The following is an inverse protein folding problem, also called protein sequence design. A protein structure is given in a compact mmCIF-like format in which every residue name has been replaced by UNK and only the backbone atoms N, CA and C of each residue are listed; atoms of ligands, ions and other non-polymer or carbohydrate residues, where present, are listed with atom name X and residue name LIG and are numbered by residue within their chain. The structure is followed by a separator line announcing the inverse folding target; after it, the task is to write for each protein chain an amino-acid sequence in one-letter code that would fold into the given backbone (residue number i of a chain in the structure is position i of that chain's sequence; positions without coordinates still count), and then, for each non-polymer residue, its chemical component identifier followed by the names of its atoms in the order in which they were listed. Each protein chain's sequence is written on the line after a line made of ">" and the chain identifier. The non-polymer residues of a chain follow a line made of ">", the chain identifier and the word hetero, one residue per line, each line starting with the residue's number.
data_IF_951580749927
#
_entry.id   IF_951580749927
#
_cell.length_a   1.000
_cell.length_b   1.000
_cell.length_c   1.000
_cell.angle_alpha   90.00
_cell.angle_beta   90.00
_cell.angle_gamma   90.00
#
_symmetry.space_group_name_H-M   'P 1'
#
loop_
_entity.id
_entity.type
_entity.pdbx_description
1 polymer ?
#
# COMPACT_ATOMS: atom_id res chain seq x y z
N UNK A 1 -54.48 14.27 0.08
CA UNK A 1 -53.06 15.40 -0.07
C UNK A 1 -51.60 14.82 0.95
N UNK A 2 -51.14 13.22 0.27
CA UNK A 2 -49.99 13.21 1.03
C UNK A 2 -48.85 13.96 0.80
N UNK A 3 -48.85 14.22 2.65
CA UNK A 3 -47.26 14.81 2.34
C UNK A 3 -46.58 14.17 1.48
N UNK A 4 -45.29 14.47 0.67
CA UNK A 4 -44.09 13.83 0.38
C UNK A 4 -43.12 14.39 1.13
N UNK A 5 -43.10 13.47 1.99
CA UNK A 5 -41.48 13.04 2.71
C UNK A 5 -40.25 13.50 1.90
N UNK A 6 -39.61 15.01 2.63
CA UNK A 6 -38.20 15.18 1.87
C UNK A 6 -37.53 14.19 2.19
N UNK A 7 -36.52 14.07 0.97
CA UNK A 7 -35.61 13.04 0.98
C UNK A 7 -33.87 13.61 2.14
N UNK A 8 -34.19 12.00 2.84
CA UNK A 8 -33.69 12.53 3.61
C UNK A 8 -31.96 12.60 3.24
N UNK A 9 -31.29 13.99 3.12
CA UNK A 9 -29.59 13.95 2.51
C UNK A 9 -28.80 12.82 3.61
N UNK A 10 -29.40 12.77 4.46
CA UNK A 10 -28.29 12.09 5.64
C UNK A 10 -28.23 10.44 5.94
N UNK A 11 -28.77 10.07 4.76
CA UNK A 11 -29.11 8.13 4.83
C UNK A 11 -28.21 7.69 4.15
N UNK A 12 -27.00 8.47 3.79
CA UNK A 12 -26.20 7.54 2.49
C UNK A 12 -24.80 8.21 3.11
N UNK A 13 -24.66 9.07 4.17
CA UNK A 13 -23.00 9.37 5.19
C UNK A 13 -23.15 8.06 5.70
N UNK A 14 -21.74 7.54 5.46
CA UNK A 14 -21.09 6.76 6.20
C UNK A 14 -20.84 7.42 8.23
N UNK A 15 -21.96 6.74 8.15
CA UNK A 15 -21.73 7.07 10.22
C UNK A 15 -20.32 6.32 10.56
N UNK A 16 -19.49 7.07 11.45
CA UNK A 16 -18.49 6.38 12.33
C UNK A 16 -19.06 5.46 13.33
N UNK A 17 -18.43 4.03 13.07
CA UNK A 17 -19.21 3.53 14.37
C UNK A 17 -17.87 3.37 15.47
N UNK A 18 -18.35 3.82 16.92
CA UNK A 18 -17.46 3.52 17.74
C UNK A 18 -17.43 1.99 18.07
N UNK A 19 -15.69 1.71 18.44
CA UNK A 19 -15.36 0.02 18.94
C UNK A 19 -15.42 0.18 19.74
N UNK A 20 -16.00 -1.02 21.39
CA UNK A 20 -15.41 -0.96 22.40
C UNK A 20 -14.20 -2.16 22.36
N UNK A 21 -13.71 -2.78 21.17
CA UNK A 21 -13.12 -3.86 21.56
C UNK A 21 -12.03 -3.83 20.18
N UNK A 22 -10.94 -4.29 19.67
CA UNK A 22 -10.60 -4.40 18.45
C UNK A 22 -11.67 -5.19 17.34
N UNK A 23 -11.49 -4.30 16.21
CA UNK A 23 -12.38 -4.44 14.83
C UNK A 23 -12.09 -6.63 14.51
N UNK A 24 -12.84 -7.17 14.57
CA UNK A 24 -12.84 -9.10 14.22
C UNK A 24 -12.08 -9.01 12.59
N UNK A 25 -12.37 -8.17 11.78
CA UNK A 25 -12.01 -8.07 10.44
C UNK A 25 -9.88 -7.63 10.91
N UNK A 26 -9.04 -8.45 10.48
CA UNK A 26 -7.39 -8.60 10.07
C UNK A 26 -6.73 -7.19 9.50
N UNK A 27 -6.12 -6.53 10.46
CA UNK A 27 -5.95 -5.23 9.57
C UNK A 27 -5.12 -5.47 8.21
N UNK A 28 -4.91 -5.10 6.93
CA UNK A 28 -4.02 -5.26 6.36
C UNK A 28 -3.18 -4.30 5.35
N UNK A 29 -3.63 -3.14 6.21
CA UNK A 29 -2.47 -1.52 6.06
C UNK A 29 -2.90 -0.79 6.97
N UNK A 30 -1.96 0.03 7.11
CA UNK A 30 -1.95 1.60 8.05
C UNK A 30 -1.30 2.48 7.11
N UNK A 31 -2.08 3.93 7.28
CA UNK A 31 -1.74 4.89 6.46
C UNK A 31 -1.67 6.23 7.83
N UNK A 32 -0.70 7.29 7.30
CA UNK A 32 -0.64 8.46 7.72
C UNK A 32 -2.13 8.82 8.10
N UNK A 33 -2.58 10.07 8.53
CA UNK A 33 -4.17 10.39 9.12
C UNK A 33 -3.76 11.46 7.53
N UNK A 34 -5.00 11.65 7.51
CA UNK A 34 -5.21 12.85 6.01
C UNK A 34 -4.44 14.11 6.33
N UNK A 35 -4.28 14.43 7.08
CA UNK A 35 -3.83 16.01 7.13
C UNK A 35 -1.98 15.59 7.32
N UNK A 36 -1.42 14.58 7.30
CA UNK A 36 0.09 14.19 6.95
C UNK A 36 -0.48 14.05 5.33
N UNK A 37 -1.24 13.09 4.84
CA UNK A 37 -1.18 12.65 3.75
C UNK A 37 -1.11 14.28 2.54
N UNK A 38 -2.04 15.07 2.73
CA UNK A 38 -2.42 15.97 2.21
C UNK A 38 -1.34 17.41 2.57
N UNK A 39 -0.65 17.64 3.52
CA UNK A 39 0.12 18.02 3.53
C UNK A 39 1.63 18.55 2.97
N UNK A 40 2.03 19.14 2.29
CA UNK A 40 3.26 18.88 1.53
C UNK A 40 4.55 18.39 2.57
N UNK A 41 5.48 18.30 1.69
CA UNK A 41 7.21 17.50 1.36
C UNK A 41 7.53 17.85 3.28
N UNK A 42 7.57 19.36 3.74
CA UNK A 42 7.84 19.53 5.13
C UNK A 42 6.70 19.40 6.10
N UNK A 43 6.83 18.31 6.56
CA UNK A 43 6.70 16.93 7.52
C UNK A 43 7.87 16.11 7.57
N UNK A 44 7.89 16.20 9.06
CA UNK A 44 9.07 14.80 9.75
C UNK A 44 8.63 14.18 10.47
N UNK A 45 9.38 13.10 11.18
CA UNK A 45 9.29 11.98 11.97
C UNK A 45 10.96 12.34 12.63
N UNK A 46 10.62 11.80 13.75
CA UNK A 46 12.08 12.22 14.83
C UNK A 46 11.96 10.85 15.28
N UNK A 47 12.86 9.77 14.96
CA UNK A 47 13.21 9.01 15.98
C UNK A 47 14.38 9.32 16.94
N UNK A 48 13.36 9.21 18.08
CA UNK A 48 14.79 9.54 18.87
C UNK A 48 15.58 11.38 18.61
N UNK A 49 16.99 11.58 18.76
CA UNK A 49 17.65 12.82 18.00
C UNK A 49 17.66 12.67 15.81
N UNK A 50 17.03 11.87 15.57
CA UNK A 50 17.55 12.03 13.78
C UNK A 50 15.89 11.78 13.04
N UNK A 51 16.17 13.02 12.34
CA UNK A 51 15.10 13.44 11.61
C UNK A 51 15.10 12.96 10.46
N UNK A 52 14.11 12.51 9.97
CA UNK A 52 13.39 12.14 8.98
C UNK A 52 12.31 12.28 8.40
N UNK A 53 12.23 12.75 6.99
CA UNK A 53 11.07 13.51 6.18
C UNK A 53 9.63 12.47 5.78
N UNK A 54 8.75 12.87 6.51
CA UNK A 54 7.40 11.98 6.42
C UNK A 54 7.39 10.50 5.35
N UNK A 55 7.38 11.48 4.10
CA UNK A 55 7.44 10.35 2.77
C UNK A 55 8.47 9.59 2.80
N UNK A 56 9.62 9.64 3.64
CA UNK A 56 10.72 8.15 3.84
C UNK A 56 10.25 7.42 4.97
N UNK A 57 9.06 8.02 5.68
CA UNK A 57 8.89 6.84 6.90
C UNK A 57 7.60 5.52 6.21
N UNK A 58 8.03 4.62 6.61
CA UNK A 58 7.10 3.13 5.92
C UNK A 58 6.14 3.48 7.55
N UNK A 59 4.63 2.75 7.28
CA UNK A 59 4.06 2.50 8.23
C UNK A 59 3.60 0.95 8.15
N UNK A 60 3.64 -0.25 8.63
CA UNK A 60 3.46 -1.30 8.39
C UNK A 60 2.57 -2.18 9.99
N UNK A 61 2.08 -2.63 9.60
CA UNK A 61 0.95 -4.08 10.41
C UNK A 61 2.76 -5.07 10.47
N UNK A 62 3.13 -4.75 12.27
CA UNK A 62 4.60 -5.62 12.35
C UNK A 62 3.80 -6.93 12.92
N UNK A 63 2.75 -7.25 13.45
CA UNK A 63 1.77 -8.05 14.64
C UNK A 63 0.24 -7.60 14.76
N UNK A 64 -0.43 -8.62 14.98
CA UNK A 64 -1.73 -8.80 15.46
C UNK A 64 -1.72 -9.96 16.55
N UNK A 65 -1.61 -8.99 17.90
CA UNK A 65 -2.11 -9.80 19.64
C UNK A 65 -3.20 -10.82 18.92
N UNK A 66 -3.15 -11.55 20.31
CA UNK A 66 -4.76 -12.30 20.20
C UNK A 66 -6.05 -11.99 20.42
N UNK A 67 -5.57 -10.45 21.39
CA UNK A 67 -6.52 -9.73 22.02
C UNK A 67 -7.43 -8.33 20.93
N UNK A 68 -6.53 -8.39 19.55
CA UNK A 68 -6.90 -8.17 18.47
C UNK A 68 -5.77 -6.79 18.82
N UNK A 69 -5.08 -6.13 19.64
CA UNK A 69 -4.03 -5.32 19.30
C UNK A 69 -3.02 -5.04 18.11
N UNK A 70 -3.14 -3.75 17.48
CA UNK A 70 -2.36 -4.34 15.87
C UNK A 70 -0.68 -3.18 16.62
N UNK A 71 -0.16 -3.87 16.47
CA UNK A 71 1.46 -3.55 16.52
C UNK A 71 1.72 -2.63 15.20
N UNK A 72 1.78 -1.49 15.09
CA UNK A 72 2.02 -0.48 14.38
C UNK A 72 3.66 0.32 14.11
N UNK A 73 4.77 -0.73 13.28
CA UNK A 73 5.73 -0.57 12.95
C UNK A 73 6.35 0.95 11.93
N UNK A 74 7.01 1.90 12.56
CA UNK A 74 7.19 3.10 12.09
C UNK A 74 8.78 2.72 11.41
N UNK A 75 8.99 2.88 10.28
CA UNK A 75 10.71 2.40 9.48
C UNK A 75 10.83 3.71 8.67
N UNK A 76 12.31 3.93 8.87
CA UNK A 76 12.76 4.43 7.54
C UNK A 76 14.68 4.11 7.79
N UNK A 77 14.88 3.09 6.46
CA UNK A 77 16.29 2.85 6.08
C UNK A 77 16.80 1.67 8.00
N UNK A 78 17.56 2.39 8.61
CA UNK A 78 17.68 1.42 10.09
C UNK A 78 16.99 1.89 11.31
N UNK A 79 16.43 2.64 11.12
CA UNK A 79 15.38 3.13 11.77
C UNK A 79 14.45 2.71 12.42
N UNK A 80 13.61 2.11 13.56
CA UNK A 80 12.46 1.58 14.05
C UNK A 80 11.71 2.02 15.18
N UNK A 81 10.74 2.44 15.05
CA UNK A 81 9.76 2.25 16.18
C UNK A 81 8.36 1.43 16.27
N UNK A 82 8.36 0.71 17.50
CA UNK A 82 6.70 0.16 17.15
C UNK A 82 5.84 0.52 17.98
N UNK A 83 4.67 1.05 17.77
CA UNK A 83 3.42 1.05 18.53
C UNK A 83 2.25 0.75 18.49
N UNK A 84 2.07 -0.02 19.96
CA UNK A 84 0.64 -1.09 19.78
C UNK A 84 -0.66 -0.27 20.02
N UNK A 85 -1.47 -0.07 19.03
CA UNK A 85 -2.75 0.45 18.88
C UNK A 85 -3.60 -0.83 19.42
N UNK A 86 -4.05 -0.26 20.96
CA UNK A 86 -5.04 -1.30 21.73
C UNK A 86 -6.60 -0.53 21.32
N UNK A 87 -7.64 -0.98 21.28
CA UNK A 87 -8.73 -0.62 21.00
C UNK A 87 -9.35 -1.56 22.65
N UNK A 88 -10.23 -0.43 23.65
CA UNK A 88 -10.80 -1.19 24.58
C UNK A 88 -12.35 0.09 25.24
N UNK A 89 -13.09 -0.29 25.48
CA UNK A 89 -14.23 0.33 26.58
C UNK A 89 -13.61 0.71 27.96
N UNK A 90 -12.61 0.57 28.45
CA UNK A 90 -11.54 0.22 29.33
C UNK A 90 -10.83 1.54 29.44
N UNK A 91 -10.37 2.00 28.15
CA UNK A 91 -9.34 3.36 28.30
C UNK A 91 -10.24 4.57 28.17
N UNK A 92 -10.06 5.46 28.72
CA UNK A 92 -11.03 6.56 28.53
C UNK A 92 -10.96 7.57 27.30
N UNK A 93 -10.26 7.47 26.35
CA UNK A 93 -10.50 7.56 24.84
C UNK A 93 -10.95 6.57 24.35
N UNK A 94 -11.19 5.53 24.81
CA UNK A 94 -11.85 3.76 24.21
C UNK A 94 -10.14 3.84 23.12
N UNK A 95 -9.41 4.29 23.58
CA UNK A 95 -7.88 3.31 22.77
C UNK A 95 -6.99 3.78 23.11
N UNK A 96 -5.51 3.38 22.94
CA UNK A 96 -4.22 3.70 22.98
C UNK A 96 -3.47 3.63 22.32
N UNK A 97 -2.30 4.61 22.04
CA UNK A 97 -1.17 4.14 21.59
C UNK A 97 0.40 4.02 22.74
N UNK A 98 0.53 2.79 22.52
CA UNK A 98 1.87 2.26 23.41
C UNK A 98 3.05 2.25 22.72
N UNK A 99 4.22 2.50 22.93
CA UNK A 99 5.65 2.08 22.30
C UNK A 99 5.96 0.82 22.86
N UNK A 100 6.35 0.00 22.13
CA UNK A 100 6.63 -1.34 22.68
C UNK A 100 7.99 -1.47 21.98
N UNK A 101 8.57 -0.65 21.09
CA UNK A 101 10.48 -0.88 20.88
C UNK A 101 10.63 0.24 20.06
N UNK A 102 11.72 0.41 20.17
CA UNK A 102 12.76 1.03 19.42
C UNK A 102 12.95 2.50 20.08
N UNK A 103 13.47 3.77 19.51
CA UNK A 103 13.21 4.94 20.43
C UNK A 103 11.81 5.54 20.35
N UNK A 104 11.78 6.82 21.45
CA UNK A 104 10.62 7.82 20.85
C UNK A 104 10.72 8.75 20.01
N UNK A 105 9.15 8.41 19.50
CA UNK A 105 8.94 8.89 18.22
C UNK A 105 8.50 10.77 18.17
N UNK A 106 8.55 11.66 17.88
CA UNK A 106 7.88 12.76 17.77
C UNK A 106 7.42 12.72 15.97
N UNK A 107 6.59 13.70 15.87
CA UNK A 107 5.78 14.18 14.84
C UNK A 107 5.98 15.70 14.60
N UNK A 108 6.92 16.17 13.58
CA UNK A 108 7.29 17.64 13.49
C UNK A 108 6.08 18.18 12.19
N UNK A 109 4.92 18.82 12.57
CA UNK A 109 4.27 19.96 11.31
C UNK A 109 4.89 20.57 10.59
N UNK A 110 4.72 20.95 9.50
CA UNK A 110 5.21 21.74 8.37
C UNK A 110 4.89 23.86 9.31
N UNK A 111 4.66 23.48 10.73
CA UNK A 111 4.63 25.00 10.65
C UNK A 111 5.93 24.52 11.99
N UNK A 112 6.29 23.92 12.26
CA UNK A 112 7.37 23.37 13.26
C UNK A 112 6.87 22.99 14.17
N UNK A 113 5.72 23.05 14.61
CA UNK A 113 5.12 21.71 15.93
C UNK A 113 5.45 21.04 16.23
N UNK A 114 6.86 20.44 17.21
CA UNK A 114 6.73 19.30 17.38
C UNK A 114 6.01 18.47 18.77
N UNK A 115 5.24 17.01 18.51
CA UNK A 115 4.48 16.50 19.04
C UNK A 115 4.94 15.41 19.55
N UNK A 116 5.05 14.38 20.70
CA UNK A 116 4.72 13.05 21.03
C UNK A 116 4.04 11.86 19.85
N UNK A 117 4.53 11.49 19.27
CA UNK A 117 3.20 10.60 18.19
C UNK A 117 1.99 10.47 18.67
N UNK A 118 1.95 9.74 20.04
CA UNK A 118 0.79 9.57 20.64
C UNK A 118 -0.31 10.84 21.01
N UNK A 119 0.45 11.67 21.25
CA UNK A 119 -0.36 13.03 20.77
C UNK A 119 -0.77 13.59 19.32
N UNK A 120 0.14 13.40 18.35
CA UNK A 120 -0.24 13.42 16.95
C UNK A 120 -1.28 12.73 16.42
N UNK A 121 -1.69 11.39 17.12
CA UNK A 121 -2.42 10.46 16.44
C UNK A 121 -3.54 10.92 17.56
N UNK A 122 -4.10 11.58 18.21
CA UNK A 122 -5.05 12.33 18.56
C UNK A 122 -6.11 13.05 17.84
N UNK A 123 -5.02 14.25 17.15
CA UNK A 123 -5.21 14.80 16.20
C UNK A 123 -5.38 14.48 14.60
N UNK A 124 -4.49 13.48 14.21
CA UNK A 124 -4.34 13.22 12.83
C UNK A 124 -4.17 11.51 13.02
N UNK A 125 -4.95 10.81 13.18
CA UNK A 125 -5.41 9.46 13.36
C UNK A 125 -4.31 8.63 12.37
N UNK A 126 -4.19 7.70 12.46
CA UNK A 126 -3.48 7.03 11.72
C UNK A 126 -4.41 5.88 11.29
N UNK A 127 -4.80 5.72 9.65
CA UNK A 127 -5.84 5.20 9.01
C UNK A 127 -5.66 3.35 8.93
N UNK A 128 -6.02 2.63 9.78
CA UNK A 128 -6.18 1.15 9.69
C UNK A 128 -7.26 0.73 8.25
N UNK A 129 -6.77 0.12 7.65
CA UNK A 129 -7.26 -0.74 6.87
C UNK A 129 -7.77 -1.98 6.80
N UNK A 130 -9.05 -2.57 6.62
CA UNK A 130 -9.20 -3.81 7.33
C UNK A 130 -9.60 -5.17 5.93
N UNK A 131 -9.47 -6.49 6.02
CA UNK A 131 -9.77 -7.54 5.05
C UNK A 131 -11.11 -7.24 4.68
N UNK A 132 -11.88 -6.84 5.15
CA UNK A 132 -13.57 -6.54 4.69
C UNK A 132 -14.05 -5.18 4.12
N UNK A 133 -12.58 -4.19 4.08
CA UNK A 133 -12.65 -2.99 3.06
C UNK A 133 -12.89 -2.50 4.12
N UNK A 134 -13.52 -1.97 5.40
CA UNK A 134 -14.10 -1.30 6.31
C UNK A 134 -12.16 -1.00 6.62
N UNK A 135 -12.82 0.71 6.89
CA UNK A 135 -11.48 1.21 7.77
C UNK A 135 -11.42 1.91 9.28
N UNK A 136 -10.87 2.19 9.33
CA UNK A 136 -10.85 2.79 11.37
C UNK A 136 -9.71 4.10 11.38
N UNK A 137 -10.07 4.68 12.38
CA UNK A 137 -9.34 5.94 12.93
C UNK A 137 -9.33 5.61 14.68
N UNK A 138 -8.23 5.36 14.94
CA UNK A 138 -8.51 5.24 16.56
C UNK A 138 -9.63 4.04 16.45
N UNK A 139 -10.55 4.35 17.38
CA UNK A 139 -11.80 3.42 17.75
C UNK A 139 -12.44 3.71 16.87
N UNK A 140 -12.76 4.42 15.83
CA UNK A 140 -14.24 5.05 15.18
C UNK A 140 -13.38 3.96 13.73
N UNK A 141 -14.94 2.78 13.57
CA UNK A 141 -14.69 2.47 12.49
C UNK A 141 -15.40 3.05 11.24
N UNK A 142 -15.24 3.33 9.85
CA UNK A 142 -15.87 3.70 8.72
C UNK A 142 -16.51 2.70 7.99
N UNK A 143 -17.74 1.73 8.51
CA UNK A 143 -18.40 0.98 7.50
C UNK A 143 -18.26 1.17 5.70
N UNK A 144 -17.76 0.39 5.25
CA UNK A 144 -17.83 0.43 3.73
C UNK A 144 -18.76 -0.27 3.21
N UNK A 145 -19.37 -0.04 2.27
CA UNK A 145 -20.84 -1.02 1.76
C UNK A 145 -19.79 -1.48 0.68
N UNK A 146 -18.69 -2.65 0.74
CA UNK A 146 -17.98 -3.17 -0.30
C UNK A 146 -18.51 -4.17 0.11
N UNK A 147 -19.78 -5.09 -0.59
CA UNK A 147 -19.88 -6.73 -0.77
C UNK A 147 -19.59 -7.01 -1.90
N UNK A 148 -17.96 -7.81 -2.24
CA UNK A 148 -17.72 -8.25 -3.24
C UNK A 148 -17.52 -9.23 -3.95
N UNK A 149 -18.30 -9.80 -3.22
CA UNK A 149 -18.17 -11.28 -3.42
C UNK A 149 -16.88 -12.07 -3.35
N UNK A 150 -16.80 -12.86 -4.34
CA UNK A 150 -15.64 -13.75 -4.38
C UNK A 150 -14.61 -13.30 -5.52
N UNK A 151 -13.60 -13.13 -5.91
CA UNK A 151 -12.58 -12.78 -7.29
C UNK A 151 -12.48 -14.04 -8.14
N UNK A 152 -12.86 -14.20 -9.56
CA UNK A 152 -13.26 -15.13 -10.15
C UNK A 152 -11.94 -15.84 -10.31
N UNK A 153 -12.29 -17.29 -9.95
CA UNK A 153 -11.02 -18.26 -9.98
C UNK A 153 -10.25 -18.04 -11.30
N UNK A 154 -11.40 -18.22 -12.89
CA UNK A 154 -10.95 -17.54 -13.99
C UNK A 154 -9.95 -17.30 -14.61
N UNK A 155 -10.14 -15.65 -13.22
CA UNK A 155 -9.05 -14.43 -13.60
C UNK A 155 -7.81 -14.77 -12.86
N UNK A 156 -7.68 -15.46 -12.15
CA UNK A 156 -6.37 -16.05 -11.65
C UNK A 156 -5.06 -16.34 -12.69
N UNK A 157 -3.96 -15.51 -12.64
CA UNK A 157 -3.06 -15.44 -13.88
C UNK A 157 -1.70 -16.86 -12.81
N UNK A 158 -1.52 -18.19 -13.25
CA UNK A 158 -0.63 -19.08 -13.04
C UNK A 158 0.53 -18.73 -13.29
N UNK A 159 1.71 -18.58 -12.92
CA UNK A 159 3.31 -18.70 -13.19
C UNK A 159 3.94 -19.72 -12.34
N UNK A 160 4.57 -20.78 -13.32
CA UNK A 160 5.53 -21.61 -12.36
C UNK A 160 6.80 -20.82 -11.93
N UNK A 161 6.91 -21.27 -10.85
CA UNK A 161 8.18 -20.53 -9.92
C UNK A 161 9.67 -21.42 -9.69
N UNK A 162 9.95 -22.36 -10.41
CA UNK A 162 11.02 -23.00 -10.88
C UNK A 162 12.02 -22.38 -10.75
N UNK A 163 13.22 -22.79 -9.47
CA UNK A 163 14.22 -21.99 -9.74
C UNK A 163 14.97 -20.77 -8.73
N UNK A 164 13.14 -20.31 -8.23
CA UNK A 164 13.38 -19.01 -7.51
C UNK A 164 12.53 -19.33 -6.38
N UNK A 165 13.82 -19.28 -5.50
CA UNK A 165 12.90 -19.33 -3.61
C UNK A 165 12.02 -18.53 -3.25
N UNK A 166 11.26 -18.74 -2.66
CA UNK A 166 9.57 -18.07 -2.39
C UNK A 166 10.26 -17.03 -1.51
N UNK A 167 11.14 -17.18 -1.02
CA UNK A 167 11.69 -16.41 0.46
C UNK A 167 12.58 -15.45 -0.28
N UNK A 168 13.05 -15.30 -1.20
CA UNK A 168 13.83 -13.99 -1.82
C UNK A 168 12.82 -13.54 -2.81
N UNK A 169 11.94 -11.71 -2.49
CA UNK A 169 11.23 -11.18 -2.76
C UNK A 169 12.07 -10.27 -3.87
N UNK A 170 13.05 -9.36 -3.47
CA UNK A 170 13.67 -8.07 -4.11
C UNK A 170 14.60 -8.57 -5.15
N UNK A 171 15.19 -7.89 -6.07
CA UNK A 171 16.12 -8.14 -7.04
C UNK A 171 17.41 -7.11 -6.40
N UNK A 172 16.85 -6.27 -5.69
CA UNK A 172 17.75 -4.89 -5.42
C UNK A 172 18.73 -4.60 -6.39
N UNK A 173 19.63 -3.69 -5.86
CA UNK A 173 20.77 -3.06 -6.91
C UNK A 173 21.46 -3.98 -7.92
N UNK A 174 22.05 -5.36 -7.62
CA UNK A 174 22.79 -6.47 -8.33
C UNK A 174 21.70 -7.11 -8.84
N UNK A 175 20.44 -6.90 -8.97
CA UNK A 175 19.60 -7.33 -10.16
C UNK A 175 19.67 -9.17 -9.96
N UNK A 176 19.67 -9.51 -9.06
CA UNK A 176 19.88 -10.66 -8.22
C UNK A 176 18.73 -11.42 -9.37
N UNK A 177 18.81 -12.50 -9.70
CA UNK A 177 18.15 -13.15 -11.30
C UNK A 177 17.00 -14.50 -10.26
N UNK A 178 17.51 -14.97 -9.15
CA UNK A 178 17.26 -15.88 -7.98
C UNK A 178 15.98 -15.29 -7.22
N UNK A 179 15.20 -14.22 -7.66
CA UNK A 179 14.15 -13.10 -7.22
C UNK A 179 12.59 -13.09 -7.85
N UNK A 180 12.12 -12.73 -6.87
CA UNK A 180 10.57 -13.30 -7.11
C UNK A 180 10.15 -11.57 -8.65
N UNK A 181 10.69 -10.81 -7.63
CA UNK A 181 10.53 -9.48 -8.78
C UNK A 181 11.44 -9.50 -9.91
N UNK A 182 12.35 -10.19 -10.23
CA UNK A 182 13.64 -10.16 -11.44
C UNK A 182 12.72 -11.47 -12.26
N UNK A 183 11.75 -12.06 -11.72
CA UNK A 183 11.55 -13.30 -12.68
C UNK A 183 10.00 -12.26 -12.95
N UNK A 184 9.00 -11.41 -12.19
CA UNK A 184 8.33 -10.50 -12.65
C UNK A 184 8.87 -9.23 -13.70
N UNK A 185 10.10 -8.91 -13.34
CA UNK A 185 10.52 -8.27 -14.14
C UNK A 185 10.30 -8.71 -15.85
N UNK A 186 11.29 -9.92 -15.89
CA UNK A 186 11.24 -10.92 -17.63
C UNK A 186 9.77 -11.09 -18.04
N UNK A 187 8.59 -11.87 -16.90
CA UNK A 187 7.41 -11.97 -17.67
C UNK A 187 6.48 -10.40 -18.27
N UNK A 188 6.84 -9.35 -17.75
CA UNK A 188 6.25 -8.09 -17.86
C UNK A 188 7.15 -7.50 -18.86
N UNK A 189 8.57 -7.01 -18.99
CA UNK A 189 9.22 -5.53 -19.49
C UNK A 189 8.78 -5.56 -20.99
N UNK A 190 7.94 -6.72 -21.63
CA UNK A 190 7.68 -6.57 -23.05
C UNK A 190 6.55 -5.63 -22.71
N UNK A 191 5.44 -5.62 -21.90
CA UNK A 191 4.19 -5.25 -21.60
C UNK A 191 4.70 -3.30 -21.91
N UNK A 192 5.51 -3.11 -21.62
CA UNK A 192 5.50 -1.76 -20.83
C UNK A 192 7.00 -0.82 -21.75
N UNK A 193 6.98 0.30 -22.19
CA UNK A 193 8.58 1.20 -22.73
C UNK A 193 9.10 1.41 -22.20
N UNK A 194 8.64 1.75 -20.44
CA UNK A 194 9.67 1.72 -19.56
C UNK A 194 9.24 0.98 -18.16
N UNK A 195 10.48 0.42 -17.61
CA UNK A 195 10.16 0.15 -16.20
C UNK A 195 11.16 0.37 -15.76
N UNK A 196 10.57 0.79 -14.08
CA UNK A 196 11.37 1.26 -13.16
C UNK A 196 11.55 0.21 -12.05
N UNK A 197 12.49 0.06 -11.20
CA UNK A 197 12.64 -0.86 -10.17
C UNK A 197 12.71 0.10 -9.40
N UNK A 198 11.19 0.26 -8.58
CA UNK A 198 11.23 1.36 -7.67
C UNK A 198 11.31 0.81 -5.80
N UNK A 199 11.72 -0.75 -5.60
CA UNK A 199 11.93 -1.10 -4.82
C UNK A 199 12.42 -0.75 -3.40
N UNK A 200 11.58 -0.63 -2.61
CA UNK A 200 12.66 0.02 -0.72
C UNK A 200 11.80 1.11 -0.56
N UNK A 201 12.56 1.84 0.88
CA UNK A 201 11.75 2.96 1.11
C UNK A 201 11.22 4.04 0.47
N UNK A 202 9.82 4.20 0.65
CA UNK A 202 8.74 5.32 0.25
C UNK A 202 8.15 4.97 -1.74
N UNK A 203 8.48 3.37 -2.00
CA UNK A 203 8.10 3.28 -3.08
C UNK A 203 7.24 3.37 -3.29
N UNK A 204 6.45 3.71 -4.88
CA UNK A 204 5.30 3.41 -5.01
C UNK A 204 4.41 1.86 -5.33
N UNK A 205 6.05 0.68 -5.38
CA UNK A 205 5.44 -0.35 -5.70
C UNK A 205 6.84 -0.95 -6.16
N UNK A 206 6.65 -2.60 -6.18
CA UNK A 206 8.34 -3.04 -6.42
C UNK A 206 8.46 -2.50 -7.87
N UNK A 207 7.84 -2.77 -8.51
CA UNK A 207 8.13 -1.92 -10.16
C UNK A 207 6.79 -1.18 -10.74
N UNK A 208 7.59 -0.32 -11.59
CA UNK A 208 6.55 0.75 -12.29
C UNK A 208 6.75 0.14 -13.67
N UNK A 209 5.75 0.19 -14.10
CA UNK A 209 5.36 0.01 -15.45
C UNK A 209 4.77 1.03 -16.32
N UNK A 210 5.73 2.28 -17.48
CA UNK A 210 4.86 2.98 -18.20
C UNK A 210 4.60 2.73 -19.78
N UNK A 211 3.30 2.80 -20.07
CA UNK A 211 3.86 2.49 -21.65
C UNK A 211 2.91 3.69 -22.19
N UNK A 212 3.07 3.94 -23.66
CA UNK A 212 2.48 4.90 -24.68
C UNK A 212 1.39 3.92 -25.26
N UNK A 213 0.17 4.29 -24.90
CA UNK A 213 -0.41 3.60 -25.85
C UNK A 213 -1.19 4.24 -26.96
N UNK A 214 -1.33 5.61 -27.02
CA UNK A 214 -1.73 6.12 -28.51
C UNK A 214 -1.58 7.56 -27.83
N UNK A 215 -2.40 8.77 -28.24
CA UNK A 215 -2.19 9.75 -28.54
C UNK A 215 -2.52 10.85 -26.87
N UNK A 216 -3.23 10.43 -26.67
CA UNK A 216 -4.72 10.50 -25.61
C UNK A 216 -4.54 9.29 -24.03
N UNK A 217 -3.58 8.31 -24.51
CA UNK A 217 -3.58 7.22 -23.48
C UNK A 217 -2.32 6.72 -22.89
N UNK A 218 -1.84 6.92 -21.31
CA UNK A 218 -0.85 6.44 -21.01
C UNK A 218 -1.30 5.17 -19.77
N UNK A 219 -0.60 4.18 -19.81
CA UNK A 219 -0.61 3.01 -18.85
C UNK A 219 0.36 3.24 -17.83
N UNK A 220 -0.27 3.57 -17.00
CA UNK A 220 0.17 3.28 -15.74
C UNK A 220 0.21 1.99 -14.81
N UNK A 221 1.20 0.91 -14.56
CA UNK A 221 1.24 -0.12 -14.04
C UNK A 221 2.07 -0.21 -12.81
N UNK A 222 1.30 -0.21 -11.44
CA UNK A 222 2.33 -0.86 -10.36
C UNK A 222 1.93 -2.37 -10.07
N UNK A 223 3.44 -2.68 -10.01
CA UNK A 223 3.65 -4.35 -9.48
C UNK A 223 4.24 -4.23 -8.13
N UNK A 224 2.81 -5.17 -7.33
CA UNK A 224 3.70 -5.68 -6.05
C UNK A 224 3.90 -6.99 -5.58
N UNK A 225 5.08 -7.66 -5.85
CA UNK A 225 5.63 -8.52 -5.24
C UNK A 225 5.57 -8.85 -3.53
N UNK A 226 4.86 -9.85 -3.04
CA UNK A 226 5.68 -10.67 -1.91
C UNK A 226 6.21 -12.18 -1.83
N UNK A 227 7.20 -12.36 -0.75
CA UNK A 227 7.47 -13.21 -0.37
C UNK A 227 6.69 -14.67 -0.11
N UNK A 228 6.44 -15.85 0.25
CA UNK A 228 5.82 -16.51 0.34
C UNK A 228 5.76 -16.77 2.10
N UNK A 229 4.72 -16.67 2.74
CA UNK A 229 4.71 -16.88 4.23
C UNK A 229 5.43 -18.25 4.76
N UNK A 230 6.13 -18.49 5.29
CA UNK A 230 6.91 -19.36 5.31
C UNK A 230 8.21 -19.87 4.27
N UNK A 231 8.49 -19.22 3.52
CA UNK A 231 8.50 -20.04 2.43
C UNK A 231 8.33 -20.67 1.27
N UNK A 232 6.89 -21.05 1.74
CA UNK A 232 6.16 -22.39 0.90
C UNK A 232 5.40 -22.06 0.26
N UNK A 233 4.50 -22.85 -0.23
CA UNK A 233 3.22 -22.39 -1.23
C UNK A 233 1.88 -23.06 0.10
N UNK A 234 1.41 -22.47 0.16
CA UNK A 234 -0.22 -22.51 1.22
C UNK A 234 -1.18 -21.93 1.04
N UNK A 235 -2.42 -22.72 1.48
CA UNK A 235 -3.14 -21.78 1.42
C UNK A 235 -3.80 -20.63 2.76
N UNK A 236 -2.38 -20.09 2.76
CA UNK A 236 -2.67 -19.33 4.48
C UNK A 236 -2.73 -17.67 3.52
N UNK A 237 -4.28 -17.45 4.14
CA UNK A 237 -4.47 -16.04 3.89
C UNK A 237 -3.78 -14.71 4.12
N UNK A 238 -2.42 -15.25 5.22
CA UNK A 238 -1.61 -14.05 5.29
C UNK A 238 -0.68 -14.04 4.01
N UNK A 239 -0.71 -14.76 3.23
CA UNK A 239 0.16 -14.39 2.08
C UNK A 239 -0.44 -13.22 1.21
N UNK A 240 -2.03 -12.90 1.50
CA UNK A 240 -2.39 -12.17 1.39
C UNK A 240 -2.56 -10.70 1.59
N UNK A 241 -2.64 -10.68 2.98
CA UNK A 241 -2.98 -9.46 3.31
C UNK A 241 -1.79 -8.02 3.87
N UNK A 242 -0.61 -8.33 3.59
CA UNK A 242 0.32 -7.31 3.19
C UNK A 242 0.42 -6.73 1.70
N UNK A 243 0.38 -7.94 0.58
CA UNK A 243 0.03 -7.41 -0.98
C UNK A 243 -1.13 -6.48 -1.28
N UNK A 244 -2.42 -7.46 -0.54
CA UNK A 244 -3.41 -6.49 -1.18
C UNK A 244 -3.37 -5.01 -0.20
N UNK A 245 -3.21 -4.92 0.84
CA UNK A 245 -2.57 -3.85 1.53
C UNK A 245 -1.93 -2.54 0.74
N UNK A 246 -1.23 -3.17 -0.30
CA UNK A 246 0.05 -2.72 -0.81
C UNK A 246 -0.82 -2.04 -2.12
N UNK A 247 -1.24 -3.08 -2.46
CA UNK A 247 -2.59 -2.53 -3.80
C UNK A 247 -3.14 -1.75 -3.62
N UNK A 248 -4.05 -1.15 -2.32
CA UNK A 248 -4.87 -0.36 -1.70
C UNK A 248 -4.47 0.93 -1.72
N UNK A 249 -3.16 1.04 -1.09
CA UNK A 249 -2.19 1.85 -0.97
C UNK A 249 -1.91 2.40 -2.30
N UNK A 250 -1.95 1.82 -3.41
CA UNK A 250 -1.82 2.85 -4.99
C UNK A 250 -2.42 3.45 -5.77
N UNK A 251 -3.80 3.58 -4.49
CA UNK A 251 -4.76 4.74 -5.47
C UNK A 251 -3.73 6.47 -5.04
N UNK A 252 -3.10 6.36 -3.66
CA UNK A 252 -2.73 7.37 -3.37
C UNK A 252 -1.39 7.82 -4.78
N UNK A 253 -0.51 6.82 -5.31
CA UNK A 253 -0.15 7.40 -5.99
C UNK A 253 -0.73 7.73 -7.33
N UNK A 254 -1.99 7.21 -7.94
CA UNK A 254 -2.97 7.46 -9.14
C UNK A 254 -3.57 9.10 -8.90
N UNK A 255 -4.02 9.38 -7.77
CA UNK A 255 -4.53 10.63 -6.85
C UNK A 255 -3.43 11.32 -7.10
N UNK A 256 -2.23 11.95 -6.31
CA UNK A 256 -1.08 12.24 -6.45
C UNK A 256 -0.32 12.93 -7.81
N UNK A 257 -0.67 12.07 -8.72
CA UNK A 257 -0.50 12.46 -10.13
C UNK A 257 0.75 11.96 -10.39
N UNK A 258 0.78 11.52 -11.71
CA UNK A 258 2.28 11.74 -13.18
C UNK A 258 3.55 12.79 -12.43
N UNK A 259 3.01 13.80 -12.04
CA UNK A 259 4.07 14.80 -11.80
C UNK A 259 4.94 14.48 -10.55
N UNK A 260 3.95 13.81 -9.64
CA UNK A 260 4.70 13.79 -8.31
C UNK A 260 5.51 12.46 -8.14
N UNK A 261 4.88 11.13 -8.76
CA UNK A 261 5.49 9.85 -9.22
C UNK A 261 6.66 10.04 -9.52
N UNK A 262 6.87 10.96 -10.89
CA UNK A 262 7.97 11.26 -11.83
C UNK A 262 9.33 11.73 -10.79
N UNK A 263 9.02 12.56 -9.95
CA UNK A 263 9.90 13.84 -8.73
C UNK A 263 10.32 12.39 -7.57
N UNK A 264 9.03 11.46 -7.40
CA UNK A 264 9.61 11.00 -6.46
C UNK A 264 10.46 9.16 -7.03
N UNK A 265 10.43 9.01 -8.07
CA UNK A 265 10.78 8.24 -9.00
C UNK A 265 12.37 8.83 -9.22
N UNK A 266 12.63 9.61 -9.71
CA UNK A 266 13.72 10.47 -10.06
C UNK A 266 14.74 10.16 -8.81
N UNK A 267 13.83 11.40 -7.59
CA UNK A 267 14.79 11.09 -6.37
C UNK A 267 15.30 9.91 -6.08
N UNK A 268 14.41 8.72 -5.90
CA UNK A 268 15.24 7.18 -5.72
C UNK A 268 16.47 7.16 -6.72
N UNK A 269 16.20 7.36 -7.83
CA UNK A 269 17.24 7.11 -9.16
C UNK A 269 18.09 7.73 -8.85
N UNK A 270 18.56 8.94 -8.59
CA UNK A 270 19.57 9.76 -8.17
C UNK A 270 20.57 9.18 -7.22
N UNK A 271 20.17 8.51 -6.01
CA UNK A 271 20.25 7.90 -4.82
C UNK A 271 21.25 6.62 -5.29
N UNK A 272 20.89 5.88 -6.48
CA UNK A 272 21.32 4.96 -7.00
C UNK A 272 22.97 5.23 -7.96
N UNK A 273 22.37 6.14 -8.58
CA UNK A 273 23.79 6.68 -9.27
C UNK A 273 24.57 7.67 -8.83
N UNK A 274 24.54 7.62 -7.64
CA UNK A 274 26.08 8.04 -7.32
C UNK A 274 26.64 7.47 -6.37
N UNK A 275 26.01 5.83 -6.30
CA UNK A 275 26.58 4.60 -6.33
C UNK A 275 26.89 3.16 -7.48
N UNK A 276 26.69 4.40 -8.66
CA UNK A 276 27.58 4.00 -10.31
C UNK A 276 26.15 2.53 -10.29
N UNK A 277 24.80 2.37 -9.98
CA UNK A 277 23.54 1.49 -10.22
C UNK A 277 22.29 2.10 -10.68
N UNK A 278 21.89 1.58 -11.83
CA UNK A 278 20.29 2.71 -12.24
C UNK A 278 19.33 1.93 -11.87
N UNK A 279 18.02 2.06 -11.18
CA UNK A 279 16.60 1.86 -11.25
C UNK A 279 15.99 1.83 -12.67
N UNK A 280 16.47 2.25 -13.71
CA UNK A 280 16.06 1.69 -14.75
C UNK A 280 16.47 0.53 -15.33
N UNK A 281 14.95 -0.60 -15.80
CA UNK A 281 15.39 -2.23 -16.34
C UNK A 281 15.43 -1.70 -17.86
N UNK A 282 13.95 -0.89 -17.92
CA UNK A 282 13.80 -0.65 -19.29
C UNK A 282 13.66 1.01 -19.50
N UNK A 283 13.78 1.45 -20.47
CA UNK A 283 14.14 2.80 -21.01
C UNK A 283 14.91 4.03 -20.10
N UNK A 284 14.89 4.98 -19.83
CA UNK A 284 15.47 6.39 -19.44
C UNK A 284 14.87 7.03 -18.49
N UNK A 285 15.33 8.03 -17.97
CA UNK A 285 15.16 9.28 -17.51
C UNK A 285 14.14 10.45 -18.18
N UNK A 286 14.78 10.15 -19.66
CA UNK A 286 14.33 11.01 -20.63
C UNK A 286 12.66 10.41 -20.69
N UNK A 287 12.35 9.52 -20.92
CA UNK A 287 11.67 8.53 -21.62
C UNK A 287 10.72 8.73 -20.44
N UNK A 288 10.88 8.92 -19.23
CA UNK A 288 10.26 9.02 -17.47
C UNK A 288 9.63 10.73 -18.19
N UNK A 289 10.57 11.36 -18.42
CA UNK A 289 10.22 12.76 -18.26
C UNK A 289 8.96 13.06 -19.41
N UNK A 290 8.98 12.10 -20.81
CA UNK A 290 8.55 12.16 -21.40
C UNK A 290 6.83 11.78 -21.20
N UNK A 291 6.58 10.71 -20.27
CA UNK A 291 5.63 10.47 -19.56
C UNK A 291 5.00 11.87 -18.52
N UNK A 292 5.63 12.02 -17.82
CA UNK A 292 5.31 12.56 -17.43
C UNK A 292 4.73 14.31 -17.81
N UNK A 293 5.40 14.69 -19.05
CA UNK A 293 4.68 15.73 -20.32
C UNK A 293 3.76 14.95 -20.54
N UNK A 294 3.38 14.17 -21.02
CA UNK A 294 2.20 13.32 -22.06
C UNK A 294 0.93 13.38 -20.66
N UNK A 295 1.14 13.48 -19.20
CA UNK A 295 0.49 12.73 -18.89
C UNK A 295 -0.47 13.99 -18.63
N UNK A 296 -0.13 15.18 -18.53
CA UNK A 296 -0.59 16.67 -18.31
C UNK A 296 -1.64 16.75 -19.50
N UNK A 297 -1.73 16.07 -21.17
CA UNK A 297 -3.13 16.33 -22.05
C UNK A 297 -3.71 14.09 -22.01
N UNK A 298 -3.01 13.75 -21.55
CA UNK A 298 -3.22 11.87 -22.15
C UNK A 298 -4.11 11.52 -20.61
N UNK A 299 -4.88 10.80 -20.44
CA UNK A 299 -5.66 10.17 -19.41
C UNK A 299 -4.47 9.02 -18.84
N UNK A 300 -4.56 8.45 -17.93
CA UNK A 300 -4.18 7.54 -17.42
C UNK A 300 -4.86 5.78 -17.12
N UNK A 301 -4.56 5.33 -17.86
CA UNK A 301 -5.06 3.80 -17.81
C UNK A 301 -4.25 3.00 -16.52
N UNK A 302 -4.87 3.14 -15.60
CA UNK A 302 -4.07 2.71 -14.43
C UNK A 302 -4.22 1.17 -14.29
N UNK A 303 -3.48 0.24 -14.14
CA UNK A 303 -3.56 -1.25 -13.50
C UNK A 303 -2.64 -1.48 -12.27
N UNK A 304 -2.90 -1.95 -11.12
CA UNK A 304 -2.20 -3.34 -10.06
C UNK A 304 -2.19 -4.36 -10.33
N UNK A 305 -1.11 -4.93 -10.17
CA UNK A 305 -0.46 -6.39 -10.19
C UNK A 305 -0.12 -6.86 -9.16
N UNK A 306 -0.39 -7.80 -8.80
CA UNK A 306 -0.07 -8.45 -7.40
C UNK A 306 0.54 -10.12 -7.41
N UNK A 307 1.87 -10.33 -7.48
CA UNK A 307 2.46 -11.12 -7.43
C UNK A 307 2.65 -12.19 -5.89
N UNK A 308 2.21 -13.21 -5.97
CA UNK A 308 1.84 -13.90 -4.41
C UNK A 308 2.50 -15.16 -4.76
N UNK A 309 3.76 -15.75 -5.05
CA UNK A 309 3.46 -17.18 -5.40
C UNK A 309 3.78 -18.17 -4.27
N UNK A 310 3.37 -17.74 -2.90
CA UNK A 310 3.28 -18.41 -1.46
C UNK A 310 1.87 -18.86 -1.90
N UNK A 311 0.84 -18.71 -2.64
CA UNK A 311 -0.44 -18.86 -2.93
C UNK A 311 -0.45 -19.73 -4.26
N UNK A 312 -1.32 -20.77 -3.95
CA UNK A 312 -1.33 -21.01 -5.86
C UNK A 312 -3.22 -21.62 -6.19
N UNK A 313 -3.43 -21.18 -7.27
CA UNK A 313 -4.44 -20.82 -7.86
C UNK A 313 -5.35 -22.35 -7.68
N UNK A 314 -4.46 -23.66 -7.53
CA UNK A 314 -5.46 -24.53 -7.64
C UNK A 314 -5.80 -25.00 -5.79
N UNK A 315 -5.31 -24.30 -4.82
CA UNK A 315 -5.07 -24.48 -3.69
C UNK A 315 -6.14 -22.99 -2.51
N UNK A 316 -6.06 -21.92 -3.83
CA UNK A 316 -7.15 -20.60 -2.76
C UNK A 316 -8.05 -20.93 -2.51
N UNK A 317 -8.01 -20.75 -1.45
CA UNK A 317 -9.31 -20.56 -0.93
C UNK A 317 -10.27 -19.37 -0.66
N UNK A 318 -11.63 -19.14 0.00
CA UNK A 318 -13.17 -18.86 -0.30
C UNK A 318 -12.12 -17.11 0.33
N UNK A 319 -11.88 -17.08 1.84
CA UNK A 319 -11.58 -16.20 2.10
C UNK A 319 -10.43 -15.13 1.37
N UNK A 320 -9.23 -15.98 0.77
CA UNK A 320 -8.72 -15.48 0.17
C UNK A 320 -8.86 -14.73 -1.37
N UNK A 321 -10.11 -15.52 -1.88
CA UNK A 321 -10.67 -15.01 -2.63
C UNK A 321 -11.86 -13.70 -2.18
N UNK A 322 -12.01 -13.51 -1.25
CA UNK A 322 -12.89 -12.34 -1.07
C UNK A 322 -12.33 -11.27 -0.67
N UNK A 323 -10.89 -11.36 0.10
CA UNK A 323 -10.07 -10.36 0.27
C UNK A 323 -9.61 -10.04 -1.24
N UNK A 324 -9.49 -10.56 -1.91
CA UNK A 324 -9.21 -9.96 -3.47
C UNK A 324 -10.15 -9.22 -4.17
N UNK A 325 -11.24 -9.81 -3.63
CA UNK A 325 -12.29 -9.21 -4.49
C UNK A 325 -12.65 -7.78 -4.25
N UNK A 326 -12.49 -7.74 -2.28
CA UNK A 326 -12.16 -6.44 -2.04
C UNK A 326 -11.65 -5.33 -2.09
N UNK A 327 -10.54 -5.49 -2.51
CA UNK A 327 -9.30 -5.45 -3.23
C UNK A 327 -9.75 -4.62 -4.12
N UNK A 328 -9.63 -5.54 -4.93
CA UNK A 328 -10.75 -5.09 -6.47
C UNK A 328 -11.42 -4.06 -6.59
N UNK A 329 -12.72 -4.41 -5.31
CA UNK A 329 -13.69 -3.29 -5.62
C UNK A 329 -12.89 -2.09 -5.16
N UNK A 330 -12.50 -1.94 -4.12
CA UNK A 330 -11.66 -0.76 -3.59
C UNK A 330 -11.01 0.22 -4.85
N UNK A 331 -10.25 -0.57 -5.35
CA UNK A 331 -9.30 -0.04 -6.47
C UNK A 331 -10.20 0.23 -7.67
N UNK A 332 -10.90 -0.44 -7.87
CA UNK A 332 -11.78 0.12 -8.82
C UNK A 332 -12.84 1.52 -8.65
N UNK A 333 -13.38 1.46 -7.31
CA UNK A 333 -14.39 2.60 -6.90
C UNK A 333 -13.78 3.74 -6.42
N UNK A 334 -12.11 3.48 -6.11
CA UNK A 334 -11.22 4.66 -5.87
C UNK A 334 -10.67 5.36 -6.65
N UNK A 335 -9.96 4.77 -8.15
CA UNK A 335 -9.15 4.97 -9.15
C UNK A 335 -8.89 4.30 -10.10
N UNK A 336 -10.73 3.71 -10.29
CA UNK A 336 -11.10 3.09 -11.41
C UNK A 336 -9.70 2.27 -12.19
N UNK A 337 -9.05 1.30 -11.54
CA UNK A 337 -7.76 0.77 -11.64
C UNK A 337 -8.20 -0.90 -12.26
N UNK A 338 -7.83 -1.19 -12.97
CA UNK A 338 -7.41 -3.14 -13.24
C UNK A 338 -6.93 -3.30 -12.26
N UNK A 339 -6.93 -4.92 -11.89
CA UNK A 339 -6.56 -5.21 -10.86
C UNK A 339 -6.09 -7.05 -11.84
N UNK A 340 -4.87 -7.32 -11.64
CA UNK A 340 -4.37 -8.82 -12.04
C UNK A 340 -4.08 -9.63 -10.72
N UNK A 341 -4.22 -10.69 -10.86
CA UNK A 341 -3.76 -11.69 -9.69
C UNK A 341 -2.54 -12.21 -9.70
N UNK A 342 -1.38 -13.04 -9.77
CA UNK A 342 -0.70 -13.85 -10.60
C UNK A 342 -0.38 -14.74 -9.02
N UNK A 343 -0.49 -16.25 -9.44
CA UNK A 343 0.04 -17.27 -8.23
C UNK A 343 0.79 -18.13 -8.73
N UNK A 344 0.95 -19.16 -7.81
CA UNK A 344 1.23 -20.41 -8.23
C UNK A 344 0.19 -21.21 -8.93
N UNK A 345 1.03 -22.11 -9.66
CA UNK A 345 -0.29 -23.15 -10.36
C UNK A 345 -1.45 -23.62 -9.21
#
# INVERSE_FOLDING_TARGET
>A
MEEAAAPNITRDFLRPIRLAAAHTSHPIGVEWGEHAQTIGADQYVEFGSTQVALYLVELEIAAVDTDGSIHIRLSADSLSATYRLTISSSLPAGYSHTKIAGPDVQFKKSNGVVAPLPEHLVVDPLIVRYADGTYSYNCYRIPANLDAGKFPVARLESWTWKGIPLNRESMGKSRAKDTIQYKAYQQLHAEFDLVFNDDGSGEAADLVGLKDIDEQTIALCLVHCKNAHGGEVSADIRNFYTVCGQAQKSVSVKHRGMSRLYNDLKRRHDLWIKGGSSRFLKGDIKQLAYFRDKSRRASINFEVIIIQPGASVAAINDDALKLLATTELYLKKTAAAGFRVILSP
#
